data_IF_378523151488
#
_entry.id   IF_378523151488
#
_cell.length_a   1.000
_cell.length_b   1.000
_cell.length_c   1.000
_cell.angle_alpha   90.00
_cell.angle_beta   90.00
_cell.angle_gamma   90.00
#
_symmetry.space_group_name_H-M   'P 1'
#
loop_
_entity.id
_entity.type
_entity.pdbx_description
1 polymer ?
#
# COMPACT_ATOMS: atom_id res chain seq x y z
N UNK A 1 -3.13 -42.12 17.63
CA UNK A 1 -3.80 -41.06 17.46
C UNK A 1 -5.08 -40.69 17.49
N UNK A 2 -5.19 -40.12 19.00
CA UNK A 2 -6.80 -39.59 19.31
C UNK A 2 -7.34 -38.49 18.22
N UNK A 3 -7.91 -38.58 18.15
CA UNK A 3 -8.89 -37.42 17.23
C UNK A 3 -9.73 -36.44 18.43
N UNK A 4 -8.94 -34.95 17.94
CA UNK A 4 -9.88 -34.11 18.70
C UNK A 4 -11.02 -33.51 17.77
N UNK A 5 -12.54 -33.37 18.26
CA UNK A 5 -13.06 -32.68 17.55
C UNK A 5 -12.98 -31.20 18.40
N UNK A 6 -12.27 -29.79 17.42
CA UNK A 6 -12.68 -28.51 17.50
C UNK A 6 -14.12 -28.08 17.44
N UNK A 7 -14.73 -27.77 18.08
CA UNK A 7 -15.83 -26.63 18.37
C UNK A 7 -15.63 -25.24 18.24
N UNK A 8 -15.90 -24.80 17.10
CA UNK A 8 -15.74 -23.28 16.76
C UNK A 8 -16.66 -22.67 17.67
N UNK A 9 -17.24 -21.88 18.48
CA UNK A 9 -17.90 -21.21 18.43
C UNK A 9 -18.05 -19.45 18.45
N UNK A 10 -18.56 -19.25 17.17
CA UNK A 10 -19.06 -17.71 17.06
C UNK A 10 -19.86 -17.25 17.66
N UNK A 11 -19.70 -15.67 18.57
CA UNK A 11 -20.97 -14.93 18.70
C UNK A 11 -21.23 -14.10 17.80
N UNK A 12 -22.27 -13.39 17.54
CA UNK A 12 -22.94 -12.28 16.62
C UNK A 12 -23.96 -11.56 17.47
N UNK A 13 -23.96 -10.94 18.00
CA UNK A 13 -24.33 -10.12 18.77
C UNK A 13 -25.14 -8.96 17.45
N UNK A 14 -26.64 -9.44 17.33
CA UNK A 14 -27.57 -8.39 16.62
C UNK A 14 -28.56 -7.48 17.40
N UNK A 15 -28.25 -5.67 17.11
CA UNK A 15 -29.10 -5.08 18.26
C UNK A 15 -29.31 -4.81 19.78
N UNK A 16 -29.59 -3.95 19.90
CA UNK A 16 -29.81 -3.31 21.51
C UNK A 16 -31.24 -2.56 21.16
N UNK A 17 -32.30 -3.59 22.16
CA UNK A 17 -33.27 -2.93 22.25
C UNK A 17 -33.94 -3.22 23.90
N UNK A 18 -33.93 -2.34 24.92
CA UNK A 18 -34.34 -1.90 26.10
C UNK A 18 -35.37 -2.84 26.65
N UNK A 19 -34.92 -4.59 26.49
CA UNK A 19 -34.88 -5.29 27.77
C UNK A 19 -35.10 -6.91 27.35
N UNK A 20 -34.65 -7.06 26.22
CA UNK A 20 -34.30 -8.73 25.76
C UNK A 20 -32.80 -8.82 24.94
N UNK A 21 -32.08 -9.99 25.88
CA UNK A 21 -31.14 -10.18 24.64
C UNK A 21 -31.56 -11.52 23.78
N UNK A 22 -31.74 -11.42 22.66
CA UNK A 22 -31.92 -12.40 21.58
C UNK A 22 -30.00 -13.15 21.21
N UNK A 23 -30.05 -14.28 21.82
CA UNK A 23 -28.33 -15.26 21.51
C UNK A 23 -28.95 -16.14 20.72
N UNK A 24 -28.92 -16.00 19.15
CA UNK A 24 -29.01 -17.47 18.36
C UNK A 24 -27.45 -17.91 18.33
N UNK A 25 -27.99 -19.54 18.03
CA UNK A 25 -26.64 -20.26 18.29
C UNK A 25 -26.76 -21.18 16.98
N UNK A 26 -25.44 -20.82 16.26
CA UNK A 26 -25.07 -21.49 15.06
C UNK A 26 -23.77 -22.74 15.75
N UNK A 27 -24.38 -24.15 15.73
CA UNK A 27 -23.63 -24.71 15.79
C UNK A 27 -23.14 -25.37 14.24
N UNK A 28 -21.46 -25.39 14.22
CA UNK A 28 -21.25 -25.81 13.26
C UNK A 28 -20.15 -27.16 13.35
N UNK A 29 -20.06 -28.27 13.02
CA UNK A 29 -19.31 -29.60 12.77
C UNK A 29 -18.30 -29.05 12.08
N UNK A 30 -17.47 -29.16 12.18
CA UNK A 30 -15.64 -29.14 11.00
C UNK A 30 -15.22 -30.39 11.33
N UNK A 31 -15.70 -30.82 10.19
CA UNK A 31 -14.74 -32.49 9.45
C UNK A 31 -13.56 -31.97 8.96
N UNK A 32 -12.20 -32.44 9.36
CA UNK A 32 -10.92 -32.16 8.18
C UNK A 32 -11.23 -32.88 7.66
N UNK A 33 -11.70 -32.89 5.95
CA UNK A 33 -11.19 -33.14 4.71
C UNK A 33 -12.47 -32.74 4.13
N UNK A 34 -12.26 -31.90 3.30
CA UNK A 34 -12.84 -31.97 1.76
C UNK A 34 -14.47 -31.88 1.51
N UNK A 35 -15.39 -30.74 1.18
CA UNK A 35 -16.60 -30.76 0.96
C UNK A 35 -17.40 -30.29 1.51
N UNK A 36 -17.82 -29.08 1.75
CA UNK A 36 -18.79 -28.14 2.89
C UNK A 36 -20.20 -28.59 2.05
N UNK A 37 -21.21 -29.44 2.47
CA UNK A 37 -22.64 -29.21 2.32
C UNK A 37 -23.49 -28.64 3.23
N UNK A 38 -24.14 -27.73 3.58
CA UNK A 38 -24.88 -26.87 3.88
C UNK A 38 -26.18 -27.60 4.26
N UNK A 39 -26.82 -28.08 5.41
CA UNK A 39 -27.63 -28.57 6.26
C UNK A 39 -28.56 -27.94 7.25
N UNK A 40 -29.25 -27.33 6.88
CA UNK A 40 -30.09 -26.34 7.73
C UNK A 40 -30.54 -27.21 9.33
N UNK A 41 -30.65 -27.50 10.15
CA UNK A 41 -31.31 -27.64 10.99
C UNK A 41 -32.47 -27.06 11.73
N UNK A 42 -33.76 -27.44 11.67
CA UNK A 42 -34.50 -26.22 12.52
C UNK A 42 -34.81 -27.08 13.90
N UNK A 43 -34.86 -26.25 14.66
CA UNK A 43 -34.87 -27.35 15.89
C UNK A 43 -35.86 -26.19 16.54
N UNK A 44 -37.19 -27.11 17.45
CA UNK A 44 -38.01 -26.49 17.48
C UNK A 44 -38.28 -25.34 18.70
N UNK A 45 -38.65 -24.37 18.52
CA UNK A 45 -38.92 -23.27 19.75
C UNK A 45 -40.16 -23.86 21.54
N UNK A 46 -39.54 -24.33 22.05
CA UNK A 46 -39.73 -24.09 23.39
C UNK A 46 -40.46 -22.74 23.83
N UNK A 47 -41.21 -21.69 23.89
CA UNK A 47 -41.49 -20.71 24.33
C UNK A 47 -42.00 -21.22 26.09
N UNK A 48 -41.11 -20.69 26.93
CA UNK A 48 -41.19 -20.51 28.13
C UNK A 48 -41.79 -19.23 28.37
N UNK A 49 -43.15 -19.11 28.87
CA UNK A 49 -43.84 -17.94 29.10
C UNK A 49 -43.23 -17.06 31.10
N UNK A 50 -42.47 -16.46 30.75
CA UNK A 50 -42.28 -16.09 32.32
C UNK A 50 -43.08 -15.17 32.08
N UNK A 51 -43.99 -14.38 32.74
CA UNK A 51 -44.96 -12.99 32.87
C UNK A 51 -43.98 -11.99 33.52
N UNK A 52 -43.97 -11.02 33.27
CA UNK A 52 -43.50 -9.86 33.85
C UNK A 52 -44.71 -8.97 34.61
N UNK A 53 -45.23 -9.08 35.38
CA UNK A 53 -46.65 -7.34 35.45
C UNK A 53 -45.54 -6.79 36.93
N UNK A 54 -45.39 -5.77 36.67
CA UNK A 54 -44.66 -4.25 37.01
C UNK A 54 -46.35 -3.46 37.84
N UNK A 55 -45.11 -3.59 39.49
CA UNK A 55 -45.91 -2.75 40.08
C UNK A 55 -44.80 -1.94 41.18
N UNK A 56 -45.01 -0.57 40.33
CA UNK A 56 -44.62 0.51 41.59
C UNK A 56 -45.74 1.19 41.98
N UNK A 57 -46.03 1.93 43.12
CA UNK A 57 -46.39 2.53 43.34
C UNK A 57 -48.11 2.34 44.66
N UNK A 58 -47.11 2.01 45.63
CA UNK A 58 -47.76 2.53 46.78
C UNK A 58 -49.30 2.18 47.02
N UNK A 59 -50.00 1.80 47.80
CA UNK A 59 -50.90 1.72 49.01
C UNK A 59 -50.89 0.66 50.48
N UNK A 60 -51.11 1.56 51.37
CA UNK A 60 -51.36 0.78 52.60
C UNK A 60 -51.62 -0.46 53.23
N UNK A 61 -50.92 -0.70 54.37
CA UNK A 61 -51.11 -0.81 55.60
C UNK A 61 -51.05 -2.37 55.33
N UNK A 62 -50.81 -3.12 55.30
CA UNK A 62 -50.68 -4.75 56.23
C UNK A 62 -50.90 -4.85 57.38
N UNK A 63 -51.88 -4.35 57.88
CA UNK A 63 -52.05 -4.34 59.27
C UNK A 63 -51.95 -5.91 59.84
N UNK A 64 -51.20 -6.47 59.82
CA UNK A 64 -51.41 -7.53 60.73
C UNK A 64 -50.70 -7.58 61.70
N UNK A 65 -52.40 -6.32 62.39
CA UNK A 65 -53.19 -6.72 63.67
C UNK A 65 -52.93 -7.61 64.42
N UNK A 66 -51.68 -8.87 64.80
CA UNK A 66 -51.76 -9.10 65.84
C UNK A 66 -52.79 -8.75 67.17
N UNK A 67 -54.18 -8.62 66.49
CA UNK A 67 -55.28 -9.17 67.91
C UNK A 67 -55.68 -10.31 68.45
N UNK A 68 -54.37 -10.74 68.64
CA UNK A 68 -54.92 -11.34 70.28
C UNK A 68 -54.89 -10.30 71.55
N UNK A 69 -55.45 -9.49 71.25
CA UNK A 69 -55.79 -8.97 72.56
C UNK A 69 -56.52 -9.95 73.26
N UNK A 70 -56.17 -9.87 74.34
CA UNK A 70 -56.53 -11.00 75.35
C UNK A 70 -58.10 -10.88 75.34
N UNK A 71 -58.57 -12.15 75.10
CA UNK A 71 -59.87 -12.71 75.83
C UNK A 71 -58.80 -13.39 77.10
N UNK A 72 -58.72 -12.16 78.25
CA UNK A 72 -58.60 -12.20 79.50
C UNK A 72 -59.69 -12.84 79.72
N UNK A 73 -59.73 -14.64 79.55
CA UNK A 73 -61.34 -14.84 80.07
C UNK A 73 -62.07 -14.22 81.22
N UNK A 74 -62.83 -14.04 81.39
CA UNK A 74 -63.37 -14.04 82.95
C UNK A 74 -63.41 -14.86 83.63
N UNK A 75 -62.75 -16.12 83.22
CA UNK A 75 -62.34 -17.50 84.13
C UNK A 75 -60.90 -17.39 84.86
N UNK A 76 -59.70 -16.70 83.31
CA UNK A 76 -58.74 -16.72 84.39
C UNK A 76 -58.58 -15.14 85.30
N UNK A 77 -59.03 -14.47 85.15
CA UNK A 77 -58.81 -12.89 85.71
C UNK A 77 -59.62 -13.25 87.35
N UNK A 78 -61.06 -14.34 87.20
CA UNK A 78 -61.79 -15.27 88.50
C UNK A 78 -60.57 -16.23 89.46
N UNK A 79 -59.56 -16.67 88.54
CA UNK A 79 -58.93 -18.06 88.48
C UNK A 79 -57.40 -17.22 89.10
N UNK A 80 -56.78 -16.33 88.82
CA UNK A 80 -55.80 -15.33 89.35
C UNK A 80 -56.59 -14.55 90.91
N UNK A 81 -57.53 -14.52 90.29
CA UNK A 81 -58.46 -13.87 92.07
C UNK A 81 -58.60 -14.52 92.84
N UNK A 82 -58.67 -15.75 93.06
CA UNK A 82 -59.32 -17.31 93.41
C UNK A 82 -57.89 -17.54 94.00
N UNK A 83 -56.60 -17.63 93.07
CA UNK A 83 -55.22 -18.33 93.45
C UNK A 83 -55.09 -17.47 94.56
N UNK A 84 -54.94 -16.08 94.51
CA UNK A 84 -54.67 -14.69 95.34
C UNK A 84 -54.97 -15.04 96.67
N UNK A 85 -56.75 -15.28 96.87
CA UNK A 85 -57.43 -15.39 98.04
C UNK A 85 -57.44 -16.85 98.45
N UNK A 86 -56.80 -17.62 97.82
CA UNK A 86 -56.97 -18.99 98.42
C UNK A 86 -55.56 -19.31 98.63
N UNK A 87 -54.26 -18.63 98.12
CA UNK A 87 -52.83 -18.74 98.13
C UNK A 87 -52.73 -17.89 99.78
N UNK A 88 -53.27 -16.46 99.80
CA UNK A 88 -53.13 -15.60 100.69
C UNK A 88 -53.59 -16.04 101.79
N UNK A 89 -54.75 -17.11 102.13
CA UNK A 89 -55.29 -17.17 103.68
C UNK A 89 -54.42 -18.46 104.17
N UNK A 90 -53.78 -19.19 103.58
CA UNK A 90 -52.90 -20.47 104.27
C UNK A 90 -51.39 -19.86 104.69
N UNK A 91 -51.33 -18.97 103.57
CA UNK A 91 -49.53 -18.17 103.66
C UNK A 91 -49.53 -17.50 104.75
N UNK A 92 -50.37 -16.46 105.18
CA UNK A 92 -50.77 -15.44 105.95
C UNK A 92 -50.52 -16.39 107.55
N UNK A 93 -51.28 -17.32 107.84
CA UNK A 93 -51.56 -17.59 108.60
C UNK A 93 -50.26 -18.82 108.73
N UNK A 94 -49.01 -19.10 107.87
CA UNK A 94 -48.04 -19.90 108.04
C UNK A 94 -46.92 -19.00 108.88
N UNK A 95 -46.81 -18.02 108.00
CA UNK A 95 -45.91 -16.69 108.74
C UNK A 95 -46.19 -16.22 109.65
N UNK A 96 -47.04 -16.52 110.02
CA UNK A 96 -47.25 -15.82 111.99
C UNK A 96 -47.03 -16.85 112.98
N UNK A 97 -46.94 -18.23 112.20
CA UNK A 97 -46.69 -19.12 112.55
C UNK A 97 -44.98 -19.35 112.92
N UNK A 98 -44.04 -19.01 111.33
CA UNK A 98 -42.60 -19.35 111.34
C UNK A 98 -41.91 -17.41 111.11
N UNK A 99 -42.58 -16.65 112.15
CA UNK A 99 -41.55 -14.92 111.69
C UNK A 99 -41.37 -14.94 110.70
N UNK A 100 -41.89 -15.43 109.50
CA UNK A 100 -41.24 -15.06 108.29
C UNK A 100 -42.02 -13.87 107.40
N UNK A 101 -41.64 -12.79 107.71
CA UNK A 101 -41.80 -11.52 106.83
C UNK A 101 -42.36 -11.69 105.36
N UNK A 102 -43.45 -12.30 104.51
CA UNK A 102 -43.51 -12.32 103.42
C UNK A 102 -43.74 -10.95 102.61
N UNK A 103 -43.99 -9.96 103.39
CA UNK A 103 -43.66 -8.77 102.58
C UNK A 103 -41.66 -8.76 101.71
N UNK A 104 -41.24 -8.50 102.70
CA UNK A 104 -39.62 -8.79 102.21
C UNK A 104 -39.36 -9.95 101.57
N UNK A 105 -40.02 -10.61 101.51
CA UNK A 105 -39.81 -12.22 100.58
C UNK A 105 -40.04 -11.68 98.99
N UNK A 106 -41.85 -11.03 98.98
CA UNK A 106 -41.92 -10.65 98.06
C UNK A 106 -41.04 -9.58 96.87
N UNK A 107 -40.54 -8.29 97.68
CA UNK A 107 -39.97 -7.20 97.55
C UNK A 107 -38.61 -7.80 97.33
N UNK A 108 -37.97 -8.64 98.25
CA UNK A 108 -36.72 -9.25 97.76
C UNK A 108 -36.93 -9.91 96.30
N UNK A 109 -37.90 -11.02 96.21
CA UNK A 109 -38.23 -11.76 94.75
C UNK A 109 -38.45 -10.73 93.92
N UNK A 110 -39.19 -9.31 93.92
CA UNK A 110 -39.54 -8.43 92.81
C UNK A 110 -37.93 -7.98 92.35
N UNK A 111 -37.10 -7.17 93.45
CA UNK A 111 -35.84 -6.58 93.00
C UNK A 111 -35.16 -8.07 92.35
N UNK A 112 -34.88 -9.10 93.00
CA UNK A 112 -34.19 -10.20 92.18
C UNK A 112 -34.69 -10.20 90.42
N UNK A 113 -35.63 -10.22 90.19
CA UNK A 113 -36.75 -10.62 89.16
C UNK A 113 -36.03 -9.52 88.14
N UNK A 114 -36.63 -7.82 88.88
CA UNK A 114 -36.09 -6.68 88.20
C UNK A 114 -34.46 -6.69 87.94
N UNK A 115 -34.02 -7.04 88.81
CA UNK A 115 -32.15 -7.04 88.40
C UNK A 115 -31.64 -8.25 87.70
N UNK A 116 -32.28 -9.45 87.19
CA UNK A 116 -32.09 -10.18 86.49
C UNK A 116 -33.02 -10.08 84.99
N UNK A 117 -33.71 -9.35 85.35
CA UNK A 117 -34.21 -8.57 83.94
C UNK A 117 -33.36 -7.28 83.09
N UNK A 118 -32.90 -6.58 84.18
CA UNK A 118 -32.17 -5.42 84.10
C UNK A 118 -30.50 -6.30 83.22
N UNK A 119 -30.24 -7.15 84.11
CA UNK A 119 -28.81 -7.30 83.39
C UNK A 119 -29.13 -8.27 82.41
N UNK A 120 -30.01 -8.80 81.67
CA UNK A 120 -30.30 -9.60 80.84
C UNK A 120 -30.76 -9.00 79.97
N UNK A 121 -30.96 -7.84 79.70
CA UNK A 121 -31.10 -6.96 78.83
C UNK A 121 -29.77 -6.13 78.41
N UNK A 122 -29.66 -5.41 79.53
CA UNK A 122 -28.14 -5.07 79.43
C UNK A 122 -27.09 -6.50 78.78
N UNK A 123 -27.24 -7.58 78.80
CA UNK A 123 -26.45 -8.33 78.00
C UNK A 123 -26.51 -8.47 76.69
N UNK A 124 -28.08 -8.74 76.39
CA UNK A 124 -28.73 -8.69 74.78
C UNK A 124 -28.01 -7.29 74.10
N UNK A 125 -28.87 -6.18 74.91
CA UNK A 125 -27.83 -4.64 74.45
C UNK A 125 -26.43 -4.75 73.43
N UNK A 126 -25.91 -5.17 74.61
CA UNK A 126 -23.90 -5.47 74.39
C UNK A 126 -23.87 -6.36 73.86
N UNK A 127 -24.73 -7.66 73.30
CA UNK A 127 -24.77 -8.85 72.12
C UNK A 127 -24.55 -7.96 70.90
N UNK A 128 -25.92 -7.51 70.87
CA UNK A 128 -26.36 -6.67 69.69
C UNK A 128 -25.42 -5.66 69.41
N UNK A 129 -25.18 -4.70 70.01
CA UNK A 129 -24.22 -3.89 69.69
C UNK A 129 -22.84 -3.69 69.18
N UNK A 130 -22.07 -5.04 70.04
CA UNK A 130 -21.31 -5.86 68.91
C UNK A 130 -21.52 -6.32 67.74
N UNK A 131 -22.69 -6.80 67.77
CA UNK A 131 -22.59 -7.44 65.84
C UNK A 131 -22.51 -6.34 65.14
N UNK A 132 -23.93 -5.13 65.76
CA UNK A 132 -23.62 -4.24 64.93
C UNK A 132 -22.29 -3.54 64.43
N UNK A 133 -21.82 -3.02 65.46
CA UNK A 133 -20.40 -2.60 65.15
C UNK A 133 -19.38 -3.66 64.33
N UNK A 134 -19.28 -4.98 64.34
CA UNK A 134 -18.84 -6.40 63.44
C UNK A 134 -19.14 -5.74 61.87
N UNK A 135 -20.74 -6.03 61.75
CA UNK A 135 -21.09 -5.68 60.62
C UNK A 135 -20.90 -3.99 59.68
N UNK A 136 -20.85 -3.26 61.24
CA UNK A 136 -20.63 -1.83 60.22
C UNK A 136 -19.26 -1.47 59.81
N UNK A 137 -18.38 -2.65 60.25
CA UNK A 137 -16.89 -2.76 59.83
C UNK A 137 -16.38 -3.63 58.55
N UNK A 138 -17.51 -4.72 58.49
CA UNK A 138 -17.61 -5.19 57.30
C UNK A 138 -18.02 -4.74 56.19
N UNK A 139 -19.39 -3.73 56.23
CA UNK A 139 -19.88 -2.90 55.26
C UNK A 139 -19.00 -2.05 54.64
N UNK A 140 -17.67 -1.45 55.31
CA UNK A 140 -16.59 -0.26 55.54
C UNK A 140 -15.86 -0.73 54.59
N UNK A 141 -15.48 -2.43 54.74
CA UNK A 141 -14.18 -2.73 53.92
C UNK A 141 -15.15 -3.38 52.58
N UNK A 142 -15.92 -3.91 52.74
CA UNK A 142 -16.96 -3.95 51.15
C UNK A 142 -17.19 -2.78 50.45
N UNK A 143 -17.57 -1.98 51.25
CA UNK A 143 -17.44 -0.31 50.23
C UNK A 143 -16.11 -0.14 49.85
N UNK A 144 -14.97 -0.04 50.44
CA UNK A 144 -13.42 -0.42 50.07
C UNK A 144 -13.32 -1.03 49.26
N UNK A 145 -13.51 -2.47 49.17
CA UNK A 145 -13.28 -3.08 48.29
C UNK A 145 -14.43 -3.02 46.70
N UNK A 146 -15.53 -2.50 47.08
CA UNK A 146 -16.37 -2.20 45.55
C UNK A 146 -15.68 -0.76 44.73
N UNK A 147 -14.80 0.13 45.83
CA UNK A 147 -14.21 1.03 45.08
C UNK A 147 -13.26 0.79 44.04
N UNK A 148 -12.48 0.06 44.77
CA UNK A 148 -10.80 -0.06 44.31
C UNK A 148 -11.50 -1.18 43.19
N UNK A 149 -12.52 -1.89 42.85
CA UNK A 149 -12.93 -2.63 41.62
C UNK A 149 -13.66 -2.24 40.87
N UNK A 150 -14.10 -1.16 40.84
CA UNK A 150 -14.90 0.26 40.31
C UNK A 150 -13.43 0.82 39.26
N UNK A 151 -12.28 1.22 40.46
CA UNK A 151 -10.89 1.92 39.77
C UNK A 151 -10.33 0.65 38.48
N UNK A 152 -10.06 -0.56 39.12
CA UNK A 152 -9.73 -1.70 38.07
C UNK A 152 -10.53 -1.43 36.29
N UNK A 153 -11.94 -1.71 36.31
CA UNK A 153 -12.63 -1.38 35.96
C UNK A 153 -12.68 -0.43 34.78
N UNK A 154 -12.18 0.51 35.05
CA UNK A 154 -12.20 1.63 34.52
C UNK A 154 -10.83 1.65 33.85
N UNK A 155 -9.76 1.32 34.23
CA UNK A 155 -8.49 0.81 34.24
C UNK A 155 -8.80 -0.11 32.87
N UNK A 156 -9.16 -0.96 33.20
CA UNK A 156 -9.45 -2.08 31.92
C UNK A 156 -9.97 -1.41 30.61
N UNK A 157 -11.34 -0.75 31.11
CA UNK A 157 -11.92 0.18 30.14
C UNK A 157 -10.90 0.77 29.34
N UNK A 158 -10.29 2.16 29.60
CA UNK A 158 -9.51 2.83 28.95
C UNK A 158 -8.40 2.08 28.88
N UNK A 159 -7.79 0.64 28.73
CA UNK A 159 -6.50 -0.16 28.20
C UNK A 159 -7.37 -0.65 26.67
N UNK A 160 -8.93 -1.12 27.01
CA UNK A 160 -9.58 -1.70 25.69
C UNK A 160 -9.32 -0.65 24.80
N UNK A 161 -9.94 0.72 24.58
CA UNK A 161 -9.55 1.63 23.72
C UNK A 161 -8.53 1.99 23.53
N UNK A 162 -7.69 2.35 24.29
CA UNK A 162 -6.23 1.83 23.33
C UNK A 162 -5.95 0.97 22.60
N UNK A 163 -6.24 0.36 22.92
CA UNK A 163 -5.42 -1.40 22.06
C UNK A 163 -6.14 -1.35 21.17
N UNK A 164 -7.75 -0.74 20.96
CA UNK A 164 -8.53 -0.56 19.62
C UNK A 164 -7.95 0.18 18.78
N UNK A 165 -7.77 1.56 19.62
CA UNK A 165 -6.99 2.35 18.17
C UNK A 165 -5.59 2.43 18.12
N UNK A 166 -5.13 1.61 18.91
CA UNK A 166 -3.45 0.42 18.58
C UNK A 166 -3.71 -0.37 17.25
N UNK A 167 -4.71 -1.02 17.57
CA UNK A 167 -5.18 -2.07 15.94
C UNK A 167 -5.75 -1.34 14.98
N UNK A 168 -6.05 -0.19 15.00
CA UNK A 168 -6.68 0.43 13.73
C UNK A 168 -5.37 0.92 13.26
N UNK A 169 -4.44 1.52 14.49
CA UNK A 169 -3.09 2.30 13.52
C UNK A 169 -2.21 0.74 13.14
N UNK A 170 -2.16 -0.14 13.75
CA UNK A 170 -1.47 -1.46 12.87
C UNK A 170 -2.03 -1.94 11.55
N UNK A 171 -3.22 -2.06 11.43
CA UNK A 171 -4.16 -2.16 10.04
C UNK A 171 -4.02 -0.79 9.29
N UNK A 172 -4.09 0.17 9.22
CA UNK A 172 -3.64 1.44 8.37
C UNK A 172 -1.91 1.27 8.02
N UNK A 173 -1.33 0.53 8.77
CA UNK A 173 0.48 0.65 8.56
C UNK A 173 0.39 -0.37 7.78
N UNK A 174 -0.45 -1.38 7.93
CA UNK A 174 -0.53 -2.68 7.35
C UNK A 174 -0.73 -2.54 5.71
N UNK A 175 -1.81 -1.57 5.43
CA UNK A 175 -2.48 -1.13 4.24
C UNK A 175 -1.29 -0.21 3.37
N UNK A 176 -0.79 0.57 4.30
CA UNK A 176 0.33 1.54 3.58
C UNK A 176 1.65 0.36 3.21
N UNK A 177 2.06 -0.80 3.93
CA UNK A 177 3.18 -1.24 3.42
C UNK A 177 2.78 -2.09 2.31
N UNK A 178 1.42 -2.79 2.27
CA UNK A 178 1.07 -3.66 0.84
C UNK A 178 0.79 -2.31 -0.41
N UNK A 179 0.49 -1.31 -0.26
CA UNK A 179 0.71 0.13 -1.57
C UNK A 179 1.77 -0.09 -1.80
N UNK A 180 2.74 0.39 -1.24
CA UNK A 180 4.54 0.73 -1.09
C UNK A 180 5.04 -0.88 -1.81
N UNK A 181 4.68 -1.73 -1.44
CA UNK A 181 4.67 -3.06 -2.34
C UNK A 181 4.44 -3.06 -3.36
N UNK A 182 3.41 -2.96 -3.82
CA UNK A 182 2.74 -2.94 -5.27
C UNK A 182 3.29 -2.51 -5.84
N UNK A 183 3.98 -0.84 -5.40
CA UNK A 183 4.02 -0.34 -6.26
C UNK A 183 5.65 -0.28 -6.74
N UNK A 184 6.81 -0.81 -5.47
CA UNK A 184 7.82 -1.60 -6.01
C UNK A 184 7.79 -2.39 -7.27
N UNK A 185 6.85 -3.19 -7.14
CA UNK A 185 6.82 -4.25 -8.11
C UNK A 185 6.52 -4.18 -9.40
N UNK A 186 5.58 -2.98 -9.44
CA UNK A 186 5.00 -2.24 -10.73
C UNK A 186 7.01 -1.61 -11.26
N UNK A 187 7.57 -0.46 -10.35
CA UNK A 187 8.63 -0.56 -10.93
C UNK A 187 9.76 -1.13 -11.50
N UNK A 188 9.73 -2.61 -10.85
CA UNK A 188 10.58 -3.35 -10.40
C UNK A 188 10.14 -3.92 -12.15
N UNK A 189 9.00 -3.92 -12.49
CA UNK A 189 8.56 -4.46 -13.75
C UNK A 189 9.16 -3.07 -14.74
N UNK A 190 8.76 -1.96 -14.65
CA UNK A 190 9.12 -0.87 -15.50
C UNK A 190 10.95 -0.63 -15.57
N UNK A 191 11.59 -1.47 -14.79
CA UNK A 191 13.23 -1.60 -14.86
C UNK A 191 13.53 -2.58 -16.13
N UNK A 192 13.06 -3.99 -15.73
CA UNK A 192 13.16 -5.18 -16.37
C UNK A 192 12.85 -4.71 -17.77
N UNK A 193 12.13 -3.97 -17.85
CA UNK A 193 11.45 -3.81 -19.44
C UNK A 193 12.37 -2.65 -19.87
N UNK A 194 12.99 -1.53 -19.16
CA UNK A 194 14.18 -0.98 -19.92
C UNK A 194 14.98 -1.17 -20.03
N UNK A 195 15.92 -2.65 -19.29
CA UNK A 195 16.64 -3.53 -19.64
C UNK A 195 16.84 -4.07 -20.87
N UNK A 196 15.64 -4.36 -21.70
CA UNK A 196 15.16 -5.28 -22.44
C UNK A 196 15.19 -4.28 -23.83
N UNK A 197 14.76 -3.15 -23.33
CA UNK A 197 14.96 -2.00 -24.32
C UNK A 197 16.31 -1.85 -24.74
N UNK A 198 17.80 -1.52 -23.64
CA UNK A 198 18.92 -1.16 -23.64
C UNK A 198 19.28 -2.45 -24.49
N UNK A 199 18.69 -3.19 -24.31
CA UNK A 199 19.73 -4.41 -25.12
C UNK A 199 19.62 -4.45 -26.28
N UNK A 200 18.06 -4.27 -26.58
CA UNK A 200 17.86 -3.78 -28.13
C UNK A 200 18.61 -3.12 -28.88
N UNK A 201 18.54 -1.90 -28.27
CA UNK A 201 19.57 -0.50 -28.68
C UNK A 201 21.14 -0.78 -29.08
N UNK A 202 21.73 -1.51 -27.95
CA UNK A 202 23.24 -2.14 -27.73
C UNK A 202 23.29 -2.85 -28.93
N UNK A 203 22.42 -4.15 -29.62
CA UNK A 203 22.36 -4.93 -30.39
C UNK A 203 22.41 -4.03 -31.96
N UNK A 204 21.56 -3.29 -32.28
CA UNK A 204 21.20 -1.98 -33.38
C UNK A 204 22.43 -1.19 -33.43
N UNK A 205 23.16 -1.21 -32.17
CA UNK A 205 24.51 0.30 -32.24
C UNK A 205 25.31 -0.74 -32.90
N UNK A 206 25.52 -1.65 -32.34
CA UNK A 206 26.14 -3.49 -32.97
C UNK A 206 26.62 -3.37 -34.09
N UNK A 207 25.42 -3.57 -35.04
CA UNK A 207 24.69 -3.61 -36.16
C UNK A 207 25.41 -2.63 -36.96
N UNK A 208 24.67 -1.58 -36.72
CA UNK A 208 24.85 -0.42 -37.60
C UNK A 208 26.89 -0.16 -37.74
N UNK A 209 27.53 -0.36 -36.91
CA UNK A 209 29.21 -0.01 -36.57
C UNK A 209 29.54 -1.23 -37.32
N UNK A 210 29.28 -1.99 -37.43
CA UNK A 210 30.08 -3.44 -38.16
C UNK A 210 29.60 -3.10 -40.27
N UNK A 211 28.11 -2.28 -40.23
CA UNK A 211 27.55 -2.07 -41.53
C UNK A 211 28.39 -1.14 -41.80
N UNK A 212 28.81 0.19 -41.09
CA UNK A 212 29.67 1.25 -41.17
C UNK A 212 31.20 1.45 -41.53
N UNK A 213 31.44 0.02 -40.59
CA UNK A 213 33.18 -0.14 -40.80
C UNK A 213 32.96 -0.88 -42.54
N UNK A 214 32.12 -1.65 -42.56
CA UNK A 214 32.33 -2.53 -44.21
C UNK A 214 32.09 -1.18 -45.41
N UNK A 215 31.23 -0.35 -45.17
CA UNK A 215 30.94 0.61 -46.24
C UNK A 215 32.34 1.64 -46.48
N UNK A 216 33.08 1.82 -44.99
CA UNK A 216 34.13 2.42 -45.00
C UNK A 216 35.48 1.62 -45.40
N UNK A 217 35.34 0.09 -45.81
CA UNK A 217 36.87 -0.47 -46.42
C UNK A 217 36.25 -0.28 -47.55
N UNK A 218 35.09 -0.59 -48.19
CA UNK A 218 34.56 -0.89 -49.69
C UNK A 218 35.14 0.61 -50.74
N UNK A 219 34.58 1.74 -49.82
CA UNK A 219 34.91 2.92 -50.44
C UNK A 219 36.25 3.68 -50.51
N UNK A 220 37.01 2.78 -49.16
CA UNK A 220 38.66 2.92 -49.09
C UNK A 220 38.97 2.34 -50.92
N UNK A 221 38.60 0.85 -51.24
CA UNK A 221 39.12 0.11 -51.84
C UNK A 221 38.68 0.92 -53.58
N UNK A 222 37.45 1.13 -53.38
CA UNK A 222 37.05 2.08 -54.75
C UNK A 222 37.77 3.19 -54.87
N UNK A 223 38.66 3.96 -54.05
CA UNK A 223 39.20 5.63 -54.03
C UNK A 223 40.67 4.85 -54.37
N UNK A 224 41.02 3.46 -54.14
CA UNK A 224 42.31 2.83 -54.30
C UNK A 224 42.34 3.11 -56.14
N UNK A 225 41.65 2.34 -56.39
CA UNK A 225 41.09 1.59 -58.26
C UNK A 225 40.93 3.03 -58.72
N UNK A 226 40.47 3.45 -58.06
CA UNK A 226 40.32 5.38 -58.86
C UNK A 226 41.58 5.92 -59.05
N UNK A 227 42.15 6.22 -58.01
CA UNK A 227 43.44 6.77 -58.09
C UNK A 227 44.62 6.03 -58.81
N UNK A 228 44.85 4.89 -58.96
CA UNK A 228 45.84 4.18 -59.55
C UNK A 228 45.00 4.18 -61.05
N UNK A 229 43.58 3.81 -61.43
CA UNK A 229 43.52 4.75 -62.95
C UNK A 229 43.70 6.01 -63.38
N UNK A 230 43.46 6.31 -62.46
CA UNK A 230 44.17 8.24 -62.70
C UNK A 230 45.37 8.47 -63.17
N UNK A 231 46.06 7.91 -61.88
CA UNK A 231 47.97 7.94 -62.11
C UNK A 231 48.52 7.52 -63.38
N UNK A 232 47.95 6.26 -63.89
CA UNK A 232 48.00 5.16 -65.28
C UNK A 232 47.33 6.50 -66.39
N UNK A 233 45.96 7.04 -66.20
CA UNK A 233 45.77 7.43 -67.45
C UNK A 233 46.85 9.25 -67.47
N UNK A 234 47.06 9.49 -66.49
CA UNK A 234 47.89 10.57 -66.38
C UNK A 234 49.63 10.01 -67.12
N UNK A 235 49.98 8.86 -66.44
CA UNK A 235 51.38 8.91 -67.69
C UNK A 235 50.78 8.44 -68.77
N UNK A 236 49.88 7.66 -69.24
CA UNK A 236 49.40 8.05 -70.48
C UNK A 236 49.34 9.05 -71.09
N UNK A 237 48.68 10.06 -70.80
CA UNK A 237 48.35 11.37 -71.77
C UNK A 237 50.24 12.04 -71.43
N UNK A 238 50.75 12.06 -70.55
CA UNK A 238 52.10 12.36 -70.69
C UNK A 238 52.92 11.97 -71.45
N UNK A 239 52.91 10.59 -72.11
CA UNK A 239 53.58 9.96 -72.69
C UNK A 239 53.26 10.20 -74.44
N UNK A 240 51.98 10.88 -74.63
CA UNK A 240 51.47 10.65 -75.90
C UNK A 240 52.01 12.80 -75.98
N UNK A 241 51.83 13.54 -75.19
CA UNK A 241 52.73 14.72 -74.79
C UNK A 241 53.89 14.93 -75.49
N UNK A 242 54.68 14.14 -74.67
CA UNK A 242 56.35 14.14 -74.96
C UNK A 242 56.76 13.47 -76.46
N UNK A 243 55.42 12.20 -77.03
CA UNK A 243 55.72 12.06 -78.40
C UNK A 243 55.08 12.49 -79.46
N UNK A 244 54.22 13.36 -79.10
CA UNK A 244 53.66 14.45 -80.29
C UNK A 244 53.67 15.61 -79.82
N UNK A 245 54.59 15.65 -79.17
CA UNK A 245 55.11 17.36 -78.29
C UNK A 245 53.82 18.48 -78.82
N UNK A 246 52.93 18.18 -78.18
CA UNK A 246 51.67 18.58 -77.98
C UNK A 246 51.26 18.31 -76.52
N UNK A 247 50.34 19.56 -75.54
CA UNK A 247 50.24 19.73 -74.58
C UNK A 247 48.23 19.97 -74.32
N UNK A 248 47.68 19.40 -74.01
CA UNK A 248 46.17 20.08 -73.99
C UNK A 248 45.86 20.71 -72.69
N UNK A 249 44.83 21.55 -72.01
CA UNK A 249 44.65 21.69 -70.76
C UNK A 249 42.84 22.48 -71.68
N UNK A 250 41.99 21.72 -70.67
CA UNK A 250 40.67 21.71 -70.48
C UNK A 250 40.17 22.58 -69.35
N UNK A 251 39.72 23.44 -69.22
CA UNK A 251 38.83 24.34 -68.46
C UNK A 251 37.37 24.41 -69.05
N UNK A 252 37.04 23.93 -67.91
CA UNK A 252 35.77 24.38 -67.84
C UNK A 252 34.93 25.08 -67.24
N UNK A 253 34.20 26.13 -68.05
CA UNK A 253 33.39 27.38 -67.79
C UNK A 253 32.09 26.86 -67.52
N UNK A 254 31.90 26.67 -66.26
CA UNK A 254 30.49 26.85 -65.46
C UNK A 254 29.37 26.12 -66.54
N UNK A 255 29.75 24.77 -67.10
CA UNK A 255 28.64 23.50 -67.53
C UNK A 255 28.03 24.16 -69.10
N UNK A 256 28.56 25.29 -69.50
CA UNK A 256 28.03 26.18 -71.14
C UNK A 256 28.76 25.41 -72.14
N UNK A 257 30.22 25.82 -71.88
CA UNK A 257 31.00 25.03 -73.15
C UNK A 257 32.45 25.34 -72.20
N UNK A 258 33.07 24.28 -72.65
CA UNK A 258 34.96 23.83 -72.36
C UNK A 258 35.86 24.49 -72.88
N UNK A 259 36.75 25.34 -72.78
CA UNK A 259 37.81 26.29 -73.33
C UNK A 259 39.10 25.07 -73.68
N UNK A 260 39.16 24.46 -74.75
CA UNK A 260 40.63 23.63 -74.65
C UNK A 260 41.87 24.27 -75.49
N UNK A 261 42.85 24.47 -74.96
CA UNK A 261 44.03 24.75 -74.99
C UNK A 261 44.51 23.58 -75.23
N UNK A 262 45.18 23.86 -76.47
CA UNK A 262 46.47 23.08 -77.40
C UNK A 262 47.68 23.90 -77.65
N UNK A 263 48.83 23.46 -76.65
CA UNK A 263 50.07 24.23 -77.02
C UNK A 263 50.72 22.76 -77.67
N UNK A 264 51.16 23.51 -79.05
CA UNK A 264 52.01 22.70 -80.02
C UNK A 264 54.07 22.96 -80.10
N UNK A 265 54.58 22.37 -79.30
CA UNK A 265 55.70 22.99 -79.68
C UNK A 265 56.92 21.85 -80.67
N UNK A 266 57.05 22.31 -81.93
CA UNK A 266 57.91 21.47 -82.83
C UNK A 266 59.40 21.82 -82.75
N UNK A 267 59.70 21.10 -82.17
CA UNK A 267 61.37 20.82 -81.78
C UNK A 267 62.59 21.22 -83.38
N UNK A 268 61.94 20.04 -84.00
CA UNK A 268 63.00 20.45 -85.48
C UNK A 268 62.63 21.64 -86.10
N UNK A 269 61.54 22.01 -86.21
CA UNK A 269 61.10 22.87 -87.38
C UNK A 269 61.15 24.50 -86.34
N UNK A 270 61.17 24.71 -84.91
CA UNK A 270 61.09 26.10 -84.09
C UNK A 270 59.99 26.10 -84.22
N UNK A 271 58.97 25.84 -84.61
CA UNK A 271 57.82 26.26 -84.28
C UNK A 271 56.75 26.06 -82.98
N UNK A 272 56.16 27.20 -82.44
CA UNK A 272 55.41 26.70 -81.44
C UNK A 272 54.11 27.65 -81.17
N UNK A 273 53.24 26.92 -81.31
CA UNK A 273 51.61 27.14 -81.44
C UNK A 273 51.21 26.83 -79.95
N UNK A 274 49.95 28.21 -79.94
CA UNK A 274 48.61 28.30 -79.00
C UNK A 274 47.63 28.09 -79.47
N UNK A 275 46.93 27.18 -79.66
CA UNK A 275 45.55 27.07 -80.09
C UNK A 275 44.21 26.96 -79.03
N UNK A 276 43.61 28.12 -79.20
CA UNK A 276 42.51 27.79 -77.95
C UNK A 276 40.99 27.59 -78.67
N UNK A 277 40.56 26.94 -78.57
CA UNK A 277 39.56 26.16 -79.22
C UNK A 277 38.15 26.01 -78.28
N UNK A 278 36.58 26.32 -78.31
CA UNK A 278 35.36 26.14 -77.46
C UNK A 278 35.02 25.12 -77.97
N UNK A 279 34.70 24.19 -77.39
CA UNK A 279 33.71 23.16 -77.31
C UNK A 279 32.35 23.53 -76.80
N UNK A 280 31.52 23.38 -77.51
CA UNK A 280 30.15 23.72 -77.23
C UNK A 280 29.62 22.39 -77.72
N UNK A 281 29.57 21.35 -77.06
CA UNK A 281 28.64 19.78 -77.28
C UNK A 281 28.86 19.49 -78.84
N UNK A 282 30.03 18.93 -78.90
CA UNK A 282 31.13 18.74 -79.99
C UNK A 282 30.77 19.55 -81.35
N UNK A 283 30.45 20.86 -81.21
CA UNK A 283 30.43 22.24 -81.58
C UNK A 283 32.20 22.82 -81.58
N UNK A 284 33.67 22.40 -81.90
CA UNK A 284 34.39 22.91 -81.88
C UNK A 284 34.97 23.92 -82.97
N UNK A 285 34.47 25.58 -82.22
CA UNK A 285 35.43 26.35 -82.80
C UNK A 285 36.47 27.13 -82.37
N UNK A 286 37.50 27.41 -83.60
CA UNK A 286 38.79 28.06 -83.11
C UNK A 286 38.50 29.67 -83.24
N UNK A 287 39.11 29.88 -81.31
CA UNK A 287 39.26 31.35 -81.18
C UNK A 287 40.17 32.06 -81.33
N UNK A 288 41.39 31.36 -81.33
CA UNK A 288 42.70 31.74 -81.58
C UNK A 288 43.57 30.73 -81.90
N UNK A 289 44.81 30.64 -82.64
CA UNK A 289 46.24 30.44 -82.72
C UNK A 289 47.14 31.70 -82.60
N UNK A 290 47.92 31.29 -82.25
CA UNK A 290 49.06 32.42 -81.91
C UNK A 290 50.23 31.11 -81.97
N UNK A 291 51.54 31.71 -82.75
CA UNK A 291 51.43 33.03 -83.58
C UNK A 291 51.01 33.26 -84.15
N UNK A 292 50.23 34.33 -84.84
CA UNK A 292 49.43 35.10 -85.86
C UNK A 292 49.98 35.00 -87.25
N UNK A 293 50.59 34.10 -87.92
CA UNK A 293 51.17 33.88 -88.89
C UNK A 293 50.43 33.65 -89.59
N UNK A 294 51.18 33.87 -91.19
CA UNK A 294 50.32 33.32 -92.66
C UNK A 294 49.61 31.97 -92.61
N UNK A 295 50.81 30.72 -91.91
CA UNK A 295 50.53 29.69 -92.17
C UNK A 295 49.01 29.47 -90.57
N UNK A 296 49.19 29.92 -89.50
CA UNK A 296 47.65 30.02 -88.95
C UNK A 296 46.69 30.33 -89.28
N UNK A 297 46.63 31.56 -90.49
CA UNK A 297 45.68 32.24 -90.69
C UNK A 297 45.22 30.58 -91.78
N UNK A 298 46.08 30.42 -92.93
CA UNK A 298 46.06 29.39 -93.86
C UNK A 298 45.53 28.11 -92.84
N UNK A 299 45.85 27.50 -91.66
CA UNK A 299 45.08 26.51 -90.98
C UNK A 299 44.02 26.50 -90.54
N UNK A 300 43.51 27.63 -90.08
CA UNK A 300 42.07 27.90 -89.92
C UNK A 300 41.37 27.95 -90.94
N UNK A 301 41.88 28.20 -91.99
CA UNK A 301 40.63 28.53 -93.04
C UNK A 301 40.51 27.17 -93.72
N UNK A 302 41.39 26.10 -93.78
CA UNK A 302 41.62 24.54 -94.23
C UNK A 302 40.47 24.30 -92.97
N UNK A 303 40.51 24.26 -91.58
CA UNK A 303 39.61 23.57 -90.54
C UNK A 303 38.47 24.34 -90.69
N UNK A 304 37.90 25.23 -90.91
CA UNK A 304 36.82 25.61 -91.51
C UNK A 304 36.07 25.13 -92.52
N UNK A 305 36.91 24.71 -93.38
CA UNK A 305 36.68 24.12 -94.46
C UNK A 305 36.16 22.27 -94.23
N UNK A 306 36.86 22.03 -93.88
CA UNK A 306 36.93 20.36 -93.36
C UNK A 306 35.98 20.12 -92.33
N UNK A 307 36.42 20.34 -91.47
CA UNK A 307 36.12 20.40 -89.54
C UNK A 307 36.87 19.26 -89.38
N UNK A 308 38.29 19.25 -90.34
CA UNK A 308 38.96 17.87 -89.41
C UNK A 308 40.23 19.03 -88.30
N UNK A 309 40.34 18.50 -86.90
CA UNK A 309 41.11 19.22 -86.33
C UNK A 309 42.53 18.13 -86.72
N UNK A 310 42.42 17.13 -86.94
CA UNK A 310 44.05 16.13 -86.74
C UNK A 310 44.53 16.74 -88.25
N UNK A 311 44.07 17.36 -89.26
CA UNK A 311 44.18 17.78 -90.86
C UNK A 311 44.94 18.73 -90.19
N UNK A 312 44.38 20.29 -89.52
CA UNK A 312 44.50 21.30 -89.35
C UNK A 312 46.34 21.10 -88.57
N UNK A 313 45.87 20.46 -87.27
CA UNK A 313 47.06 20.12 -86.66
C UNK A 313 48.32 19.92 -87.23
N UNK A 314 48.07 18.49 -88.00
CA UNK A 314 49.46 17.93 -89.29
C UNK A 314 49.83 19.06 -89.80
N UNK A 315 49.03 19.88 -90.59
CA UNK A 315 49.20 21.31 -91.64
C UNK A 315 50.65 22.32 -90.54
N UNK A 316 49.95 22.65 -89.37
CA UNK A 316 50.38 23.33 -88.72
C UNK A 316 51.85 22.98 -88.03
N UNK A 317 51.78 21.25 -88.02
CA UNK A 317 53.34 20.86 -87.42
C UNK A 317 54.14 20.54 -88.62
N UNK A 318 53.70 20.12 -89.79
CA UNK A 318 55.15 19.79 -90.83
C UNK A 318 54.94 20.91 -92.24
N UNK A 319 54.68 21.87 -91.99
CA UNK A 319 54.86 22.92 -92.51
C UNK A 319 55.87 23.64 -92.72
N UNK A 320 57.28 23.29 -93.11
CA UNK A 320 58.31 23.92 -92.90
C UNK A 320 58.36 25.65 -93.66
N UNK A 321 58.91 26.60 -92.89
CA UNK A 321 59.12 27.90 -92.89
C UNK A 321 59.76 28.46 -94.52
#
# INVERSE_FOLDING_TARGET
MEKYIVYKKKFKVCDYDDDTIKIDFEESKIKDNGNVKKETIEEKNKKKHIGGKEADGTKRANRRNITKKGQFSKKLFIEYRYKELYLSFPIHVMASVLDLNIDNIIDEYELSYKNFNDNFVEEITQHINEQLKEYEEKIKEHVNILKQTTDINNKVSENREQLKTLNEKIESTRQLLQTERDRLETEAGHCKDLEVEVNKLQDMVNKNQMELTQVSKESKKSMQKLKKEIDLFKNGVKKFEQYLQLSMNIENNNEQFAVVTVSMKNTKNRSNYNIVIEDNNNDYKIIDIAPRDEKASKATELYYQTKDIQGMLAFLYMTKE
#
